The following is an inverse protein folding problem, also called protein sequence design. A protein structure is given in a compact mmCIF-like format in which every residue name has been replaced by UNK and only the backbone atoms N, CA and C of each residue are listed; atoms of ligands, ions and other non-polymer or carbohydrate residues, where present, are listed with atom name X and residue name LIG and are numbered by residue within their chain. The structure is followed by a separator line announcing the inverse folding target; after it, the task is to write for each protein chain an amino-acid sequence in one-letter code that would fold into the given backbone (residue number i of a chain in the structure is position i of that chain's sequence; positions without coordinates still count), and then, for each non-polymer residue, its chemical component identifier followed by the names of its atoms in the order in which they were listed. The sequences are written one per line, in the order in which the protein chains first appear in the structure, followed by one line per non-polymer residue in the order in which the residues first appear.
data_IF_763464001235
#
_entry.id   IF_763464001235
#
_cell.length_a   1.000
_cell.length_b   1.000
_cell.length_c   1.000
_cell.angle_alpha   90.00
_cell.angle_beta   90.00
_cell.angle_gamma   90.00
#
_symmetry.space_group_name_H-M   'P 1'
#
loop_
_entity.id
_entity.type
_entity.pdbx_description
1 polymer ?
#
# COMPACT_ATOMS: atom_id res chain seq x y z
N UNK A 1 -36.92 29.17 -9.63
CA UNK A 1 -35.90 28.41 -9.26
C UNK A 1 -35.21 29.95 -9.02
N UNK A 2 -33.94 30.16 -8.49
CA UNK A 2 -32.92 30.88 -8.88
C UNK A 2 -32.37 31.02 -9.86
N UNK A 3 -31.99 32.10 -10.46
CA UNK A 3 -30.83 31.62 -11.67
C UNK A 3 -29.41 30.62 -11.76
N UNK A 4 -29.18 31.00 -10.00
CA UNK A 4 -28.08 30.41 -9.60
C UNK A 4 -28.47 28.98 -9.50
N UNK A 5 -29.80 28.75 -8.54
CA UNK A 5 -29.73 27.62 -8.75
C UNK A 5 -29.44 26.43 -10.05
N UNK A 6 -30.35 27.19 -11.12
CA UNK A 6 -30.37 26.68 -12.71
C UNK A 6 -28.85 26.76 -13.26
N UNK A 7 -27.90 27.26 -12.44
CA UNK A 7 -26.82 27.51 -13.11
C UNK A 7 -25.80 26.62 -12.48
N UNK A 8 -26.03 25.75 -10.90
CA UNK A 8 -26.01 25.17 -10.35
C UNK A 8 -26.50 23.29 -10.92
N UNK A 9 -27.63 23.44 -11.13
CA UNK A 9 -28.06 22.17 -11.89
C UNK A 9 -27.56 22.05 -13.24
N UNK A 10 -27.18 23.00 -14.25
CA UNK A 10 -26.22 22.64 -15.28
C UNK A 10 -25.20 22.47 -14.97
N UNK A 11 -24.50 23.14 -13.96
CA UNK A 11 -22.99 22.00 -13.59
C UNK A 11 -23.15 20.52 -13.14
N UNK A 12 -24.07 20.68 -12.41
CA UNK A 12 -24.36 19.29 -11.61
C UNK A 12 -24.81 18.01 -12.69
N UNK A 13 -25.44 18.73 -13.61
CA UNK A 13 -25.53 17.42 -15.16
C UNK A 13 -24.16 17.61 -15.99
N UNK A 14 -23.76 18.65 -16.43
CA UNK A 14 -22.43 18.53 -16.96
C UNK A 14 -21.62 18.04 -16.65
N UNK A 15 -21.60 17.93 -15.52
CA UNK A 15 -20.12 16.76 -14.41
C UNK A 15 -20.69 15.77 -14.29
N UNK A 16 -21.86 15.42 -14.61
CA UNK A 16 -22.90 13.62 -14.57
C UNK A 16 -21.88 12.62 -15.37
N UNK A 17 -21.58 13.02 -16.47
CA UNK A 17 -20.88 12.27 -17.60
C UNK A 17 -19.08 11.82 -17.17
N UNK A 18 -18.81 12.71 -16.44
CA UNK A 18 -17.33 13.04 -15.85
C UNK A 18 -17.16 12.02 -14.67
N UNK A 19 -18.03 12.31 -14.04
CA UNK A 19 -18.56 11.42 -12.86
C UNK A 19 -18.55 9.87 -13.15
N UNK A 20 -19.59 9.72 -14.04
CA UNK A 20 -20.12 8.12 -14.05
C UNK A 20 -18.73 7.72 -14.83
N UNK A 21 -18.07 8.53 -16.04
CA UNK A 21 -16.70 7.90 -16.19
C UNK A 21 -15.65 7.23 -15.57
N UNK A 22 -15.91 8.74 -14.50
CA UNK A 22 -14.26 8.00 -13.55
C UNK A 22 -14.74 6.81 -12.51
N UNK A 23 -15.94 6.79 -12.07
CA UNK A 23 -16.74 5.59 -11.46
C UNK A 23 -16.53 4.25 -12.55
N UNK A 24 -16.99 4.89 -13.44
CA UNK A 24 -17.09 3.22 -14.32
C UNK A 24 -15.22 2.55 -14.40
N UNK A 25 -14.65 3.36 -14.96
CA UNK A 25 -13.13 3.31 -14.53
C UNK A 25 -12.37 2.77 -13.35
N UNK A 26 -13.02 3.40 -12.31
CA UNK A 26 -12.79 2.73 -10.50
C UNK A 26 -13.34 1.24 -10.49
N UNK A 27 -14.49 1.08 -10.96
CA UNK A 27 -14.76 -0.12 -10.45
C UNK A 27 -13.68 -0.80 -11.91
N UNK A 28 -13.83 -0.68 -13.10
CA UNK A 28 -12.90 -1.50 -13.97
C UNK A 28 -11.65 -1.69 -13.15
N UNK A 29 -10.79 -0.97 -12.27
CA UNK A 29 -9.49 -1.21 -12.17
C UNK A 29 -10.09 -2.41 -10.55
N UNK A 30 -11.17 -1.53 -9.92
CA UNK A 30 -11.31 -3.04 -8.88
C UNK A 30 -11.71 -4.23 -8.99
N UNK A 31 -11.87 -4.58 -10.02
CA UNK A 31 -12.40 -5.98 -10.74
C UNK A 31 -10.59 -6.52 -11.20
N UNK A 32 -9.68 -6.15 -11.83
CA UNK A 32 -8.43 -5.76 -12.48
C UNK A 32 -7.57 -6.18 -10.65
N UNK A 33 -7.74 -5.31 -10.09
CA UNK A 33 -7.40 -5.18 -8.71
C UNK A 33 -7.40 -7.22 -7.61
N UNK A 34 -8.80 -6.92 -7.75
CA UNK A 34 -9.28 -8.03 -7.39
C UNK A 34 -8.98 -9.57 -7.56
N UNK A 35 -8.91 -9.53 -9.70
CA UNK A 35 -8.34 -10.69 -10.01
C UNK A 35 -6.90 -10.86 -10.03
N UNK A 36 -5.91 -10.06 -9.49
CA UNK A 36 -4.49 -9.75 -9.98
C UNK A 36 -4.10 -10.40 -7.64
N UNK A 37 -4.86 -9.65 -7.01
CA UNK A 37 -4.63 -9.53 -5.42
C UNK A 37 -4.86 -10.03 -4.79
N UNK A 38 -5.91 -10.53 -4.88
CA UNK A 38 -7.53 -11.11 -3.87
C UNK A 38 -7.12 -12.15 -4.14
N UNK A 39 -7.06 -13.26 -3.38
CA UNK A 39 -7.56 -14.81 -3.43
C UNK A 39 -8.59 -15.08 -2.47
N UNK A 40 -9.51 -16.25 -2.93
CA UNK A 40 -11.06 -16.24 -2.41
C UNK A 40 -10.42 -16.87 -1.31
N UNK A 41 -11.61 -17.02 -0.13
CA UNK A 41 -11.33 -17.99 1.22
C UNK A 41 -11.26 -19.03 0.91
N UNK A 42 -10.29 -19.79 2.00
CA UNK A 42 -10.00 -21.29 1.61
C UNK A 42 -11.31 -22.10 2.23
N UNK A 43 -11.75 -23.10 1.29
CA UNK A 43 -12.43 -24.32 1.53
C UNK A 43 -12.44 -24.31 3.09
N UNK A 44 -13.89 -24.02 3.78
CA UNK A 44 -14.05 -24.49 4.96
C UNK A 44 -13.41 -23.46 6.11
N UNK A 45 -13.41 -22.39 5.73
CA UNK A 45 -13.14 -21.24 6.48
C UNK A 45 -13.92 -20.93 7.11
N UNK A 46 -13.79 -20.61 8.48
CA UNK A 46 -14.29 -20.08 9.50
C UNK A 46 -14.06 -18.54 10.33
N UNK A 47 -14.87 -17.58 10.06
CA UNK A 47 -14.29 -15.92 10.53
C UNK A 47 -14.44 -16.43 12.05
N UNK A 48 -13.65 -15.59 12.80
CA UNK A 48 -13.61 -15.32 13.73
C UNK A 48 -14.82 -14.68 14.73
N UNK A 49 -15.17 -15.00 16.04
CA UNK A 49 -16.32 -14.02 16.32
C UNK A 49 -15.68 -12.90 16.83
N UNK A 50 -15.11 -11.57 15.90
CA UNK A 50 -14.66 -10.75 16.08
C UNK A 50 -15.10 -9.45 14.71
N UNK A 51 -15.72 -8.51 14.87
CA UNK A 51 -15.76 -7.86 13.88
C UNK A 51 -14.52 -7.48 12.92
N UNK A 52 -13.81 -6.12 12.76
CA UNK A 52 -13.08 -6.76 11.84
C UNK A 52 -11.34 -6.97 12.18
N UNK A 53 -11.21 -7.99 11.92
CA UNK A 53 -9.50 -8.69 11.84
C UNK A 53 -8.74 -8.99 10.79
N UNK A 54 -7.69 -8.55 10.68
CA UNK A 54 -6.54 -8.74 9.69
C UNK A 54 -5.37 -10.31 10.25
N UNK A 55 -5.55 -10.80 9.58
CA UNK A 55 -4.13 -12.02 10.14
C UNK A 55 -2.81 -11.68 8.65
N UNK A 56 -1.71 -11.07 9.17
CA UNK A 56 -0.54 -10.98 8.33
C UNK A 56 0.30 -12.11 8.32
N UNK A 57 0.99 -12.33 7.06
CA UNK A 57 1.75 -14.01 6.81
C UNK A 57 3.35 -13.26 5.93
N UNK A 58 4.41 -13.47 6.23
CA UNK A 58 5.37 -13.00 5.45
C UNK A 58 6.28 -14.24 4.84
N UNK A 59 6.01 -14.54 3.44
CA UNK A 59 6.85 -15.80 2.97
C UNK A 59 8.44 -14.64 2.49
N UNK A 60 9.02 -15.65 2.60
CA UNK A 60 10.58 -15.31 1.49
C UNK A 60 10.94 -16.50 0.63
N UNK A 61 11.17 -16.17 -0.74
CA UNK A 61 11.44 -17.16 -1.70
C UNK A 61 12.60 -17.89 -1.33
N UNK A 62 13.88 -17.21 -0.89
CA UNK A 62 14.85 -17.71 -0.41
C UNK A 62 15.51 -17.51 1.16
N UNK A 63 15.82 -18.48 1.70
CA UNK A 63 15.81 -18.46 3.00
C UNK A 63 17.59 -18.31 3.61
N UNK A 64 18.31 -18.04 2.50
CA UNK A 64 19.82 -17.72 2.49
C UNK A 64 20.20 -16.88 2.08
N UNK A 65 20.88 -15.93 2.89
CA UNK A 65 21.37 -14.94 2.57
C UNK A 65 23.06 -15.05 2.53
N UNK A 66 23.90 -14.00 1.54
CA UNK A 66 25.41 -14.16 1.54
C UNK A 66 25.84 -12.42 1.42
N UNK A 67 26.62 -12.78 2.73
CA UNK A 67 26.94 -11.15 3.57
C UNK A 67 28.33 -11.28 1.89
N UNK A 68 27.87 -9.68 1.34
CA UNK A 68 28.62 -9.01 0.10
C UNK A 68 30.06 -8.38 0.97
N UNK A 69 30.90 -9.14 0.24
CA UNK A 69 32.51 -8.29 0.04
C UNK A 69 32.27 -6.90 -0.25
N UNK A 70 33.60 -5.99 0.58
CA UNK A 70 33.32 -4.69 0.12
C UNK A 70 33.20 -4.10 -1.28
N UNK A 71 33.36 -5.27 -2.62
CA UNK A 71 33.74 -4.90 -3.71
C UNK A 71 32.74 -5.53 -4.28
N UNK A 72 31.77 -6.03 -3.94
CA UNK A 72 30.29 -6.58 -4.64
C UNK A 72 29.17 -5.95 -4.08
N UNK A 73 29.61 -5.05 -5.42
CA UNK A 73 27.80 -4.11 -5.30
C UNK A 73 26.74 -5.05 -5.06
N UNK A 74 25.88 -4.76 -4.19
CA UNK A 74 24.09 -4.98 -3.93
C UNK A 74 22.99 -5.48 -5.29
N UNK A 75 23.36 -4.65 -6.13
CA UNK A 75 22.93 -4.69 -7.09
C UNK A 75 22.79 -6.10 -8.15
N UNK A 76 23.69 -6.88 -8.07
CA UNK A 76 24.66 -7.70 -8.79
C UNK A 76 24.07 -9.53 -8.06
N UNK A 77 23.30 -9.04 -7.04
CA UNK A 77 22.81 -10.43 -6.67
C UNK A 77 21.43 -10.45 -6.66
N UNK A 78 20.22 -11.47 -7.32
CA UNK A 78 18.88 -11.39 -6.82
C UNK A 78 18.78 -10.95 -5.22
N UNK A 79 18.10 -9.85 -5.00
CA UNK A 79 17.34 -9.08 -3.71
C UNK A 79 16.95 -10.49 -3.02
N UNK A 80 17.12 -10.93 -1.78
CA UNK A 80 15.89 -11.59 -1.06
C UNK A 80 14.49 -10.83 -1.75
N UNK A 81 13.30 -11.95 -1.71
CA UNK A 81 12.07 -11.44 -2.35
C UNK A 81 11.57 -11.89 -1.27
N UNK A 82 9.90 -11.65 -1.37
CA UNK A 82 9.12 -11.48 0.00
C UNK A 82 7.86 -11.39 -1.24
N UNK A 83 6.85 -12.01 0.38
CA UNK A 83 5.53 -12.11 -0.49
C UNK A 83 4.66 -11.76 1.06
N UNK A 84 4.13 -11.25 1.08
CA UNK A 84 3.09 -10.56 2.33
C UNK A 84 1.51 -11.21 2.26
N UNK A 85 0.91 -11.66 2.98
CA UNK A 85 -0.36 -12.21 2.72
C UNK A 85 -1.33 -11.64 3.73
N UNK A 86 -2.30 -10.93 3.60
CA UNK A 86 -3.22 -10.34 4.57
C UNK A 86 -4.49 -10.75 4.39
N UNK A 87 -5.08 -11.44 5.40
CA UNK A 87 -6.43 -12.24 5.15
C UNK A 87 -6.96 -11.73 6.08
N UNK A 88 -8.47 -11.29 5.84
CA UNK A 88 -9.81 -11.22 6.92
C UNK A 88 -9.81 -11.80 7.76
N UNK A 89 -9.59 -12.05 8.79
CA UNK A 89 -10.24 -13.44 9.85
C UNK A 89 -11.18 -13.06 10.54
N UNK A 90 -11.83 -11.60 10.52
CA UNK A 90 -13.09 -11.41 10.92
C UNK A 90 -14.30 -11.64 10.55
N UNK A 91 -15.59 -11.10 10.67
CA UNK A 91 -16.73 -11.63 10.54
C UNK A 91 -17.27 -10.37 9.27
N UNK A 92 -16.92 -9.16 9.46
CA UNK A 92 -17.22 -7.73 8.69
C UNK A 92 -16.43 -7.14 7.40
N UNK A 93 -17.14 -7.39 5.95
CA UNK A 93 -15.79 -6.74 4.99
C UNK A 93 -15.58 -5.88 5.91
N UNK A 94 -13.89 -5.43 5.04
CA UNK A 94 -12.89 -4.72 5.36
C UNK A 94 -12.83 -3.73 3.59
N UNK A 95 -13.36 -2.38 4.10
CA UNK A 95 -12.78 -1.63 2.85
C UNK A 95 -11.61 -1.31 3.23
N UNK A 96 -10.41 -1.70 2.22
CA UNK A 96 -9.33 -1.75 2.19
C UNK A 96 -8.49 -0.79 1.14
N UNK A 97 -7.42 0.36 1.76
CA UNK A 97 -7.31 1.58 0.90
C UNK A 97 -5.69 1.61 1.06
N UNK A 98 -5.10 1.84 0.14
CA UNK A 98 -3.50 2.17 -0.22
C UNK A 98 -3.95 3.32 -1.15
N UNK A 99 -3.11 4.37 -0.63
CA UNK A 99 -2.74 5.71 -1.94
C UNK A 99 -1.47 5.49 -3.08
N UNK A 100 -0.23 4.75 -2.23
CA UNK A 100 0.61 4.15 -2.82
C UNK A 100 1.10 2.89 -2.55
N UNK A 101 0.02 1.64 -3.17
CA UNK A 101 0.05 0.38 -2.35
C UNK A 101 1.14 -0.35 -2.17
N UNK A 102 1.29 -0.94 -0.94
CA UNK A 102 2.36 -1.37 -0.55
C UNK A 102 2.39 -2.82 -1.28
N UNK A 103 0.58 -3.47 -1.36
CA UNK A 103 0.47 -4.62 -2.06
C UNK A 103 1.11 -4.89 -3.52
N UNK A 104 0.92 -3.33 -4.08
CA UNK A 104 1.25 -3.00 -5.58
C UNK A 104 2.98 -3.03 -5.78
N UNK A 105 3.31 -2.41 -4.97
CA UNK A 105 4.76 -1.73 -5.01
C UNK A 105 5.81 -2.49 -4.00
N UNK A 106 5.51 -2.78 -3.19
CA UNK A 106 6.59 -2.64 -1.39
C UNK A 106 6.37 -1.70 -0.93
N UNK A 107 6.13 -0.41 -1.32
CA UNK A 107 6.38 0.90 -0.46
C UNK A 107 6.06 0.51 0.91
N UNK A 108 6.84 0.88 1.84
CA UNK A 108 6.09 0.97 3.00
C UNK A 108 5.56 2.10 3.96
N UNK A 109 5.03 2.96 3.04
CA UNK A 109 3.83 3.99 3.27
C UNK A 109 3.24 4.14 4.36
N UNK A 110 3.95 4.36 5.47
CA UNK A 110 4.00 5.17 6.86
C UNK A 110 3.18 3.67 7.76
N UNK A 111 2.53 2.99 7.45
CA UNK A 111 1.70 1.70 7.57
C UNK A 111 2.13 0.87 8.11
N UNK A 112 3.74 0.28 7.02
CA UNK A 112 4.13 -1.26 6.89
C UNK A 112 6.13 -1.01 7.57
N UNK A 113 5.98 -1.60 8.10
CA UNK A 113 7.79 -1.82 8.94
C UNK A 113 8.27 -2.98 8.79
N UNK A 114 9.26 -3.23 7.76
CA UNK A 114 10.20 -4.23 8.41
C UNK A 114 11.07 -4.45 9.64
N UNK A 115 11.21 -5.71 10.23
CA UNK A 115 12.25 -5.34 11.49
C UNK A 115 13.01 -6.67 10.83
N UNK A 116 14.04 -6.74 11.35
CA UNK A 116 15.41 -7.79 11.69
C UNK A 116 15.44 -7.96 12.90
N UNK A 117 15.74 -9.16 13.16
CA UNK A 117 15.91 -9.70 14.83
C UNK A 117 17.20 -10.79 14.67
N UNK A 118 18.18 -9.38 14.94
CA UNK A 118 19.40 -10.27 14.65
C UNK A 118 19.93 -11.37 15.37
N UNK A 119 21.34 -12.06 15.21
CA UNK A 119 21.48 -13.84 16.19
C UNK A 119 21.60 -13.35 17.33
N UNK A 120 21.49 -12.30 18.15
CA UNK A 120 21.38 -11.77 19.40
C UNK A 120 20.55 -11.47 19.77
N UNK A 121 19.16 -11.38 19.14
CA UNK A 121 17.96 -11.08 19.76
C UNK A 121 17.13 -9.82 19.71
N UNK A 122 18.27 -9.09 18.77
CA UNK A 122 17.97 -7.38 18.85
C UNK A 122 17.22 -7.36 17.74
N UNK A 123 16.00 -6.50 17.94
CA UNK A 123 15.26 -6.04 16.89
C UNK A 123 15.61 -4.68 16.23
N UNK A 124 15.97 -4.34 15.03
CA UNK A 124 15.70 -3.65 14.06
C UNK A 124 15.17 -3.51 13.38
N UNK A 125 14.83 -2.17 13.13
CA UNK A 125 13.80 -1.69 11.72
C UNK A 125 14.91 -1.39 10.40
N UNK A 126 14.33 -2.13 9.64
CA UNK A 126 14.65 -1.89 8.72
C UNK A 126 14.40 -0.54 7.20
N UNK A 127 15.33 -0.16 7.40
CA UNK A 127 15.41 1.24 6.86
C UNK A 127 14.95 0.41 4.87
N UNK A 128 13.83 1.03 4.32
CA UNK A 128 13.93 1.10 3.14
C UNK A 128 13.86 1.65 2.40
N UNK A 129 15.21 1.55 0.89
CA UNK A 129 15.43 2.32 0.01
C UNK A 129 14.05 2.27 -0.54
N UNK A 130 13.66 3.17 -0.59
CA UNK A 130 13.35 4.40 -1.24
C UNK A 130 13.64 4.70 -2.93
N UNK A 131 13.54 3.75 -3.94
CA UNK A 131 13.57 4.03 -5.24
C UNK A 131 12.24 4.47 -5.28
N UNK A 132 11.52 5.53 -5.66
CA UNK A 132 10.52 5.44 -5.75
C UNK A 132 10.61 4.87 -7.62
N UNK A 133 9.48 3.86 -7.32
CA UNK A 133 9.45 3.59 -8.60
C UNK A 133 8.85 4.59 -9.73
N UNK A 134 8.50 5.99 -9.32
CA UNK A 134 8.33 6.88 -10.14
C UNK A 134 10.14 8.42 -10.30
N UNK A 135 10.55 7.87 -8.98
CA UNK A 135 11.92 8.43 -9.44
C UNK A 135 12.85 7.50 -9.23
N UNK A 136 13.49 7.03 -10.58
CA UNK A 136 14.73 5.97 -10.78
C UNK A 136 15.89 6.47 -10.40
N UNK A 137 16.54 6.48 -9.11
CA UNK A 137 17.84 6.45 -9.39
C UNK A 137 18.46 4.95 -10.05
N UNK A 138 18.12 4.87 -10.78
CA UNK A 138 19.27 3.13 -12.14
C UNK A 138 19.28 4.55 -12.77
N UNK A 139 20.12 6.01 -12.64
CA UNK A 139 20.79 6.64 -13.55
C UNK A 139 19.78 6.89 -14.23
N UNK A 140 18.91 8.12 -14.29
CA UNK A 140 18.59 9.12 -15.11
C UNK A 140 17.51 9.09 -16.28
N UNK A 141 17.47 7.93 -16.61
CA UNK A 141 16.47 7.81 -17.48
C UNK A 141 15.17 7.91 -17.36
N UNK A 142 14.54 9.21 -17.56
CA UNK A 142 12.82 9.37 -17.12
C UNK A 142 12.35 8.19 -17.58
N UNK A 143 10.97 7.87 -17.12
CA UNK A 143 10.10 6.68 -17.64
C UNK A 143 9.94 6.79 -18.90
N UNK A 144 10.01 6.12 -19.51
CA UNK A 144 10.18 5.99 -21.10
C UNK A 144 7.99 6.35 -20.98
N UNK A 145 7.94 7.58 -21.47
CA UNK A 145 6.30 8.15 -21.87
C UNK A 145 6.12 7.55 -23.26
N UNK A 146 5.16 6.21 -23.73
CA UNK A 146 4.72 5.71 -24.85
C UNK A 146 5.16 6.85 -25.79
N UNK A 147 6.09 7.39 -26.87
CA UNK A 147 5.92 7.96 -28.32
C UNK A 147 5.85 9.80 -27.71
N UNK A 148 6.94 9.63 -26.37
CA UNK A 148 6.83 11.03 -25.53
C UNK A 148 8.00 12.04 -26.74
N UNK A 149 8.90 10.81 -27.33
CA UNK A 149 9.57 12.26 -28.13
C UNK A 149 9.05 12.60 -29.33
N UNK A 150 8.22 12.04 -29.61
CA UNK A 150 7.35 12.26 -31.06
C UNK A 150 6.41 14.10 -30.91
N UNK A 151 6.20 14.06 -29.42
CA UNK A 151 5.37 14.98 -28.87
C UNK A 151 6.12 16.49 -28.70
N UNK A 152 5.68 17.29 -29.98
CA UNK A 152 6.08 18.84 -29.71
C UNK A 152 6.23 19.19 -28.42
N UNK A 153 7.70 19.78 -28.29
CA UNK A 153 7.59 20.38 -26.88
C UNK A 153 6.80 21.38 -26.02
N UNK A 154 5.27 22.06 -26.86
CA UNK A 154 4.31 22.72 -26.02
C UNK A 154 3.45 21.19 -25.59
N UNK A 155 3.65 20.39 -25.67
CA UNK A 155 2.58 19.34 -25.17
C UNK A 155 2.86 17.99 -24.31
N UNK A 156 4.43 18.42 -24.33
CA UNK A 156 4.98 17.16 -23.57
C UNK A 156 4.53 17.11 -21.81
N UNK A 157 5.13 18.53 -21.18
CA UNK A 157 4.57 18.60 -20.22
C UNK A 157 3.30 18.22 -19.93
N UNK A 158 2.36 18.06 -20.78
CA UNK A 158 1.25 18.04 -20.21
C UNK A 158 1.13 16.42 -20.32
N UNK A 159 1.55 15.82 -21.62
CA UNK A 159 1.53 14.06 -21.45
C UNK A 159 2.06 13.56 -20.15
N UNK A 160 3.30 14.14 -20.09
CA UNK A 160 4.03 13.87 -18.70
C UNK A 160 3.52 13.86 -17.02
N UNK A 161 2.39 15.10 -17.63
CA UNK A 161 1.74 14.86 -16.00
C UNK A 161 0.44 14.13 -16.22
N UNK A 162 0.04 13.65 -17.39
CA UNK A 162 -1.18 12.86 -17.89
C UNK A 162 -0.80 11.70 -17.27
N UNK A 163 0.36 11.01 -17.63
CA UNK A 163 1.28 9.71 -17.21
C UNK A 163 1.38 9.50 -16.11
N UNK A 164 1.95 10.46 -15.19
CA UNK A 164 2.41 10.68 -13.80
C UNK A 164 0.97 10.63 -13.11
N UNK A 165 -0.33 11.29 -13.40
CA UNK A 165 -2.29 10.67 -12.89
C UNK A 165 -2.14 9.71 -13.38
N UNK A 166 -1.57 8.61 -14.31
CA UNK A 166 -2.63 7.29 -14.80
C UNK A 166 -1.48 6.69 -14.06
N UNK A 167 -0.36 6.62 -13.54
CA UNK A 167 0.31 6.11 -13.25
C UNK A 167 0.05 5.94 -11.34
N UNK A 168 -0.21 7.54 -11.11
CA UNK A 168 -0.51 7.23 -9.58
C UNK A 168 -1.67 7.00 -9.17
N UNK A 169 -2.86 7.11 -10.26
CA UNK A 169 -4.09 6.14 -10.03
C UNK A 169 -4.38 4.58 -10.23
N UNK A 170 -3.04 4.12 -11.12
CA UNK A 170 -2.81 3.37 -11.26
C UNK A 170 -1.95 2.32 -9.58
N UNK A 171 -1.25 2.83 -9.16
CA UNK A 171 -0.61 2.59 -7.91
C UNK A 171 -1.62 2.52 -6.27
N UNK A 172 -2.60 3.42 -6.04
CA UNK A 172 -3.55 3.11 -5.77
C UNK A 172 -4.27 1.94 -5.91
N UNK A 173 -4.62 1.20 -4.34
CA UNK A 173 -5.12 0.10 -3.80
C UNK A 173 -6.79 0.65 -3.36
N UNK A 174 -7.53 0.11 -3.96
CA UNK A 174 -8.92 -0.10 -3.10
C UNK A 174 -10.07 -0.74 -3.26
N UNK A 175 -10.68 -1.33 -2.58
CA UNK A 175 -11.65 -2.77 -2.53
C UNK A 175 -12.08 -3.22 -1.75
N UNK A 176 -13.15 -4.10 -1.30
CA UNK A 176 -13.70 -4.43 -0.39
C UNK A 176 -13.07 -6.10 0.02
N UNK A 177 -12.05 -6.13 1.02
CA UNK A 177 -12.10 -7.59 1.27
C UNK A 177 -12.93 -8.21 2.27
N UNK A 178 -13.46 -9.26 1.90
CA UNK A 178 -14.78 -10.11 2.53
C UNK A 178 -13.67 -11.24 3.26
N UNK A 179 -14.59 -11.93 4.21
CA UNK A 179 -14.23 -12.59 5.31
C UNK A 179 -13.80 -13.86 4.36
N UNK A 180 -12.31 -14.39 4.97
CA UNK A 180 -11.34 -14.78 4.78
C UNK A 180 -10.94 -15.04 3.43
N UNK A 181 -10.85 -13.83 2.61
CA UNK A 181 -10.35 -13.82 1.41
C UNK A 181 -8.99 -12.76 1.85
N UNK A 182 -8.07 -12.87 1.40
CA UNK A 182 -6.32 -12.92 1.16
C UNK A 182 -5.82 -11.78 0.38
N UNK A 183 -5.62 -10.84 0.46
CA UNK A 183 -4.31 -9.66 -0.13
C UNK A 183 -3.07 -10.51 0.00
N UNK A 184 -2.70 -10.20 -1.29
CA UNK A 184 -1.76 -10.80 -1.77
C UNK A 184 -0.63 -10.00 -2.35
N UNK A 185 0.41 -9.64 -1.80
CA UNK A 185 1.47 -8.46 -2.27
C UNK A 185 2.60 -8.99 -3.55
N UNK A 186 2.10 -8.41 -4.32
CA UNK A 186 3.00 -8.41 -6.23
C UNK A 186 3.04 -7.50 -6.87
N UNK A 187 4.40 -7.36 -7.33
CA UNK A 187 4.75 -5.78 -8.38
C UNK A 187 3.55 -5.68 -9.83
N UNK A 188 3.01 -4.46 -9.44
CA UNK A 188 2.01 -4.51 -10.16
C UNK A 188 2.61 -4.29 -11.91
N UNK A 189 3.60 -3.40 -12.34
CA UNK A 189 4.44 -4.39 -13.36
C UNK A 189 5.11 -5.65 -13.75
N UNK A 190 5.19 -6.25 -12.76
CA UNK A 190 5.42 -7.53 -13.02
C UNK A 190 5.04 -8.59 -11.90
N UNK A 191 3.49 -9.29 -12.54
CA UNK A 191 3.04 -9.70 -11.88
C UNK A 191 3.82 -11.27 -11.19
N UNK A 192 4.79 -11.03 -10.78
CA UNK A 192 5.75 -12.25 -10.11
C UNK A 192 5.03 -12.47 -8.95
N UNK A 193 5.60 -13.99 -8.64
CA UNK A 193 5.21 -14.26 -7.00
C UNK A 193 5.63 -13.61 -5.71
N UNK A 194 7.25 -13.08 -5.99
CA UNK A 194 7.29 -12.42 -4.77
C UNK A 194 8.12 -11.52 -5.44
N UNK A 195 8.12 -10.31 -4.90
CA UNK A 195 8.66 -8.62 -4.47
C UNK A 195 10.11 -8.71 -4.48
N UNK A 196 10.82 -8.23 -5.08
CA UNK A 196 12.35 -7.40 -4.56
C UNK A 196 12.03 -6.97 -2.95
N UNK A 197 13.01 -7.66 -2.15
CA UNK A 197 13.30 -6.68 -0.74
C UNK A 197 14.57 -5.93 -0.72
N UNK A 198 14.28 -4.73 -0.69
CA UNK A 198 15.01 -3.37 -1.02
C UNK A 198 15.37 -3.16 0.59
N UNK A 199 16.48 -3.35 1.31
CA UNK A 199 16.81 -2.47 2.68
C UNK A 199 18.41 -2.45 1.98
N UNK A 200 18.98 -1.63 2.98
CA UNK A 200 20.46 -0.51 3.51
C UNK A 200 21.20 -1.58 4.30
N UNK A 201 19.93 -2.15 5.38
CA UNK A 201 20.63 -2.92 6.49
C UNK A 201 21.34 -4.14 6.13
N UNK A 202 23.06 -3.66 6.05
CA UNK A 202 24.18 -4.80 6.36
C UNK A 202 23.34 -6.00 7.47
N UNK A 203 23.54 -7.00 7.04
CA UNK A 203 23.02 -8.54 7.48
C UNK A 203 24.77 -8.76 8.42
N UNK A 204 25.00 -7.77 9.20
CA UNK A 204 26.28 -8.48 10.07
C UNK A 204 25.83 -8.46 11.66
N UNK A 205 26.71 -9.03 12.05
CA UNK A 205 27.50 -11.10 11.68
C UNK A 205 26.84 -11.56 10.67
N UNK A 206 27.18 -12.39 10.06
CA UNK A 206 26.81 -14.26 9.48
C UNK A 206 26.35 -14.53 10.94
N UNK A 207 24.90 -15.25 10.71
CA UNK A 207 24.04 -15.85 11.86
C UNK A 207 22.83 -16.13 11.26
N UNK A 208 21.98 -16.50 12.19
CA UNK A 208 20.15 -16.79 11.76
C UNK A 208 19.56 -15.41 12.17
N UNK A 209 19.15 -14.77 10.98
CA UNK A 209 18.07 -13.28 11.28
C UNK A 209 16.66 -14.05 11.47
N UNK A 210 16.06 -12.97 12.24
CA UNK A 210 14.56 -13.39 11.76
C UNK A 210 14.39 -12.08 11.26
N UNK A 211 12.90 -12.09 10.37
CA UNK A 211 12.57 -11.36 9.66
C UNK A 211 10.79 -11.28 9.70
N UNK A 212 10.06 -10.41 10.15
CA UNK A 212 9.02 -9.83 10.20
C UNK A 212 8.42 -8.79 9.65
N UNK A 213 7.44 -8.34 9.23
CA UNK A 213 6.03 -7.32 8.95
C UNK A 213 5.67 -6.94 9.93
N UNK A 214 5.20 -5.56 9.77
CA UNK A 214 4.34 -5.16 11.31
C UNK A 214 3.97 -3.75 10.44
N UNK A 215 2.49 -4.21 10.46
CA UNK A 215 1.20 -3.22 10.20
C UNK A 215 0.67 -2.69 11.40
N UNK A 216 1.16 -1.20 11.46
CA UNK A 216 0.77 -0.36 12.29
C UNK A 216 -0.66 0.65 11.66
N UNK A 217 -1.53 0.42 12.40
CA UNK A 217 -2.78 1.20 12.15
C UNK A 217 -3.11 1.70 13.42
N UNK A 218 -2.69 2.45 14.19
CA UNK A 218 -3.59 2.79 15.21
C UNK A 218 -4.65 3.13 15.19
N UNK A 219 -5.67 3.58 16.21
CA UNK A 219 -6.36 4.32 16.24
C UNK A 219 -6.01 5.53 16.65
N UNK A 220 -6.94 6.64 15.53
CA UNK A 220 -6.65 8.03 15.67
C UNK A 220 -6.75 8.58 17.19
N UNK A 221 -6.16 9.79 17.79
CA UNK A 221 -6.03 10.19 18.79
C UNK A 221 -7.82 11.01 18.90
N UNK A 222 -8.20 10.73 20.08
CA UNK A 222 -9.62 11.67 19.94
C UNK A 222 -9.08 13.30 19.25
N UNK A 223 -10.57 13.79 19.03
CA UNK A 223 -10.04 15.19 18.46
C UNK A 223 -9.77 16.27 19.86
N UNK A 224 -9.09 17.40 20.05
CA UNK A 224 -8.77 18.20 21.00
C UNK A 224 -9.82 18.93 20.98
N UNK A 225 -10.15 20.21 22.11
CA UNK A 225 -11.36 21.21 21.49
C UNK A 225 -10.91 22.40 20.38
N UNK A 226 -9.57 22.02 20.55
CA UNK A 226 -9.12 23.24 19.70
C UNK A 226 -9.65 22.95 18.37
N UNK A 227 -9.14 21.42 17.59
CA UNK A 227 -9.20 20.59 16.50
C UNK A 227 -11.04 20.96 16.22
N UNK A 228 -11.99 20.99 17.32
CA UNK A 228 -13.50 20.85 17.56
C UNK A 228 -13.76 21.79 16.80
N UNK A 229 -13.68 22.77 17.86
CA UNK A 229 -13.80 24.09 17.18
C UNK A 229 -13.28 24.94 15.96
N UNK A 230 -12.32 24.48 15.88
CA UNK A 230 -11.86 24.29 14.00
C UNK A 230 -12.68 23.68 13.00
N UNK A 231 -12.74 23.10 13.17
CA UNK A 231 -14.29 22.50 12.55
C UNK A 231 -15.53 22.51 12.00
N UNK A 232 -16.19 23.18 13.47
CA UNK A 232 -17.31 23.97 14.05
C UNK A 232 -17.53 25.38 13.41
N UNK A 233 -15.91 26.12 13.39
CA UNK A 233 -15.85 26.93 12.20
C UNK A 233 -16.17 27.16 10.66
N UNK A 234 -15.72 25.40 10.50
CA UNK A 234 -16.21 24.82 9.22
C UNK A 234 -17.59 24.32 8.50
N UNK A 235 -18.45 24.41 9.43
CA UNK A 235 -19.71 23.89 9.42
C UNK A 235 -19.86 22.50 9.89
N UNK A 236 -18.88 22.30 10.47
CA UNK A 236 -19.57 20.32 10.83
C UNK A 236 -19.77 21.08 12.32
N UNK A 237 -21.06 19.96 12.12
CA UNK A 237 -21.66 19.96 14.23
C UNK A 237 -20.15 19.25 14.93
N UNK A 238 -20.25 19.38 16.24
CA UNK A 238 -19.22 18.45 17.51
C UNK A 238 -19.82 16.52 17.28
N UNK A 239 -21.09 16.70 16.85
CA UNK A 239 -21.57 15.21 17.10
C UNK A 239 -21.04 14.76 16.31
N UNK A 240 -21.24 14.97 14.86
CA UNK A 240 -20.46 14.83 13.67
C UNK A 240 -18.91 14.50 13.92
N UNK A 241 -18.21 14.96 13.76
CA UNK A 241 -17.29 15.29 14.37
C UNK A 241 -16.53 13.87 15.39
N UNK A 242 -17.10 13.63 16.31
CA UNK A 242 -17.23 12.57 17.51
C UNK A 242 -17.50 11.16 16.56
N UNK A 243 -18.99 10.66 16.19
CA UNK A 243 -19.37 9.87 15.75
C UNK A 243 -18.20 9.49 14.26
N UNK A 244 -17.48 10.51 13.52
CA UNK A 244 -16.89 10.34 12.09
C UNK A 244 -15.40 9.63 13.16
N UNK A 245 -14.96 10.14 13.97
CA UNK A 245 -13.55 10.01 14.96
C UNK A 245 -14.08 8.37 15.24
N UNK A 246 -15.28 8.31 16.40
CA UNK A 246 -15.26 6.52 16.44
C UNK A 246 -15.62 5.98 15.95
N UNK A 247 -15.73 6.02 14.76
CA UNK A 247 -15.80 5.12 12.99
C UNK A 247 -14.45 4.83 13.03
N UNK A 248 -13.56 5.91 12.52
CA UNK A 248 -12.51 5.51 12.41
C UNK A 248 -11.55 4.64 13.26
N UNK A 249 -11.62 4.89 15.03
CA UNK A 249 -11.65 3.78 16.20
C UNK A 249 -12.39 2.46 15.75
N UNK A 250 -13.10 2.63 15.62
CA UNK A 250 -13.82 0.73 15.57
C UNK A 250 -13.28 0.52 13.92
N UNK A 251 -12.97 1.26 13.21
CA UNK A 251 -11.88 1.33 12.00
C UNK A 251 -10.52 0.53 11.45
N UNK A 252 -10.08 1.19 13.01
CA UNK A 252 -8.73 0.63 13.12
C UNK A 252 -8.25 -0.51 13.37
N UNK A 253 -7.18 -1.21 12.68
CA UNK A 253 -6.64 -2.17 12.80
C UNK A 253 -5.69 -2.31 13.74
N UNK A 254 -5.26 -1.45 14.65
CA UNK A 254 -4.02 -1.37 15.64
C UNK A 254 -2.92 -1.48 15.29
N UNK A 255 -1.82 -2.33 16.04
CA UNK A 255 -0.37 -2.86 15.60
C UNK A 255 -0.98 -4.36 14.94
N UNK A 256 -0.62 -5.12 14.11
CA UNK A 256 -0.61 -6.51 13.58
C UNK A 256 1.06 -7.15 12.95
N UNK A 257 1.52 -7.78 13.60
CA UNK A 257 2.70 -8.53 13.11
C UNK A 257 2.56 -9.87 13.01
N UNK A 258 3.62 -9.94 11.54
CA UNK A 258 4.06 -11.27 10.70
C UNK A 258 4.13 -12.38 11.78
N UNK A 259 4.19 -13.23 11.08
CA UNK A 259 5.02 -14.49 11.79
C UNK A 259 6.55 -14.28 11.32
N UNK A 260 7.48 -14.54 12.48
CA UNK A 260 8.99 -14.28 11.83
C UNK A 260 9.29 -15.18 10.68
N UNK A 261 10.03 -15.10 9.79
CA UNK A 261 10.99 -15.69 8.86
C UNK A 261 12.62 -16.22 9.42
N UNK A 262 12.91 -17.08 9.55
CA UNK A 262 14.03 -17.14 9.78
C UNK A 262 15.27 -17.50 8.18
N UNK A 263 16.38 -16.20 8.13
CA UNK A 263 16.85 -16.54 7.38
C UNK A 263 18.97 -16.87 7.75
N UNK A 264 19.60 -17.61 7.22
CA UNK A 264 20.72 -18.11 7.23
C UNK A 264 21.54 -17.19 6.76
N UNK A 265 22.42 -15.94 7.37
CA UNK A 265 23.48 -15.42 6.41
C UNK A 265 24.58 -15.68 6.78
N UNK A 266 25.27 -16.16 6.01
CA UNK A 266 26.92 -16.41 5.44
C UNK A 266 27.82 -15.49 4.79
N UNK A 267 28.44 -16.24 5.17
CA UNK A 267 30.03 -15.43 4.82
C UNK A 267 29.98 -15.32 2.66
#
# INVERSE_FOLDING_TARGET
MTPEAEAFQKELEARTPEFEAKHQEMLRREVIDRKNYVRPAPSGFKPKRVGRKIKMTLFLENKVFRVLREDEHWLNRGPLRYRVEIQNVGRETIFWIENHSFIKTGYLGGKFAFYAITPKGRQVELEWRLRNPLVSDVGSEPIPIPGFDRLPEAEKGKAAKAYVDELNAQLKLALDLHPGETLVSRHFLKPEPFMPFLTDYEFTPPGVYGIKVVFNDPPPKPPDEDEIQHWIKRGFSREEQLKEHQRSVVESFGRVESNIVKIQVVP
#
